data_IF_181567431880
#
_entry.id   IF_181567431880
#
_cell.length_a   1.000
_cell.length_b   1.000
_cell.length_c   1.000
_cell.angle_alpha   90.00
_cell.angle_beta   90.00
_cell.angle_gamma   90.00
#
_symmetry.space_group_name_H-M   'P 1'
#
loop_
_entity.id
_entity.type
_entity.pdbx_description
1 polymer ?
#
# COMPACT_ATOMS: atom_id res chain seq x y z
N UNK A 1 -20.84 23.04 -54.73
CA UNK A 1 -21.78 22.77 -53.32
C UNK A 1 -21.36 23.24 -52.39
N UNK A 2 -22.25 23.41 -51.61
CA UNK A 2 -22.08 24.11 -49.78
C UNK A 2 -20.29 23.78 -49.19
N UNK A 3 -19.62 24.00 -49.48
CA UNK A 3 -17.88 23.59 -49.04
C UNK A 3 -17.99 23.98 -48.07
N UNK A 4 -18.32 24.98 -47.55
CA UNK A 4 -18.39 25.93 -46.52
C UNK A 4 -19.22 25.16 -44.96
N UNK A 5 -20.48 24.73 -45.50
CA UNK A 5 -21.07 23.86 -44.67
C UNK A 5 -20.31 22.03 -44.49
N UNK A 6 -19.92 22.08 -46.21
CA UNK A 6 -18.88 20.38 -45.32
C UNK A 6 -17.66 20.87 -44.46
N UNK A 7 -17.14 21.17 -44.25
CA UNK A 7 -16.39 22.09 -43.31
C UNK A 7 -16.52 22.34 -42.23
N UNK A 8 -17.37 22.79 -41.58
CA UNK A 8 -18.08 22.77 -40.75
C UNK A 8 -18.64 21.59 -39.85
N UNK A 9 -19.42 20.90 -40.96
CA UNK A 9 -19.49 19.42 -40.07
C UNK A 9 -18.61 18.79 -39.98
N UNK A 10 -16.95 18.97 -40.19
CA UNK A 10 -15.59 18.22 -40.16
C UNK A 10 -15.48 18.56 -38.99
N UNK A 11 -15.46 20.15 -38.34
CA UNK A 11 -15.22 20.88 -37.03
C UNK A 11 -16.35 20.18 -35.42
N UNK A 12 -17.40 19.83 -36.20
CA UNK A 12 -18.63 19.51 -35.14
C UNK A 12 -17.98 18.16 -34.82
N UNK A 13 -17.91 17.08 -35.86
CA UNK A 13 -17.76 15.85 -35.54
C UNK A 13 -16.45 15.76 -35.19
N UNK A 14 -14.94 16.38 -35.21
CA UNK A 14 -14.10 16.64 -34.58
C UNK A 14 -14.10 16.61 -32.68
N UNK A 15 -15.11 18.45 -33.05
CA UNK A 15 -15.11 18.52 -31.41
C UNK A 15 -16.02 17.81 -30.81
N UNK A 16 -17.27 17.12 -31.14
CA UNK A 16 -18.00 15.65 -30.28
C UNK A 16 -16.75 14.71 -30.14
N UNK A 17 -16.54 14.64 -31.34
CA UNK A 17 -15.24 13.16 -31.08
C UNK A 17 -14.15 13.19 -29.67
N UNK A 18 -13.33 14.54 -30.18
CA UNK A 18 -12.55 15.21 -28.58
C UNK A 18 -13.76 15.00 -27.60
N UNK A 19 -14.51 15.51 -27.59
CA UNK A 19 -15.52 15.75 -26.80
C UNK A 19 -16.04 14.61 -25.52
N UNK A 20 -16.39 13.44 -26.50
CA UNK A 20 -16.51 12.05 -26.17
C UNK A 20 -15.38 11.44 -25.80
N UNK A 21 -14.66 11.34 -26.58
CA UNK A 21 -13.12 10.69 -26.14
C UNK A 21 -12.28 11.20 -24.79
N UNK A 22 -12.96 12.63 -24.43
CA UNK A 22 -12.55 13.38 -22.98
C UNK A 22 -13.08 12.77 -22.55
N UNK A 23 -14.86 12.64 -22.57
CA UNK A 23 -15.48 12.19 -21.59
C UNK A 23 -15.46 10.52 -21.19
N UNK A 24 -14.83 9.59 -22.32
CA UNK A 24 -14.48 8.15 -21.72
C UNK A 24 -12.99 8.42 -21.39
N UNK A 25 -12.02 9.24 -21.74
CA UNK A 25 -10.47 8.63 -20.75
C UNK A 25 -11.03 9.79 -19.53
N UNK A 26 -11.44 10.67 -19.58
CA UNK A 26 -11.25 12.01 -18.32
C UNK A 26 -12.26 11.91 -17.36
N UNK A 27 -13.52 10.58 -17.51
CA UNK A 27 -14.52 9.97 -16.72
C UNK A 27 -13.65 8.78 -15.83
N UNK A 28 -12.27 8.49 -16.40
CA UNK A 28 -11.54 7.51 -15.61
C UNK A 28 -10.53 8.12 -14.59
N UNK A 29 -11.04 9.29 -13.64
CA UNK A 29 -10.53 9.29 -12.32
C UNK A 29 -11.88 8.33 -11.65
N UNK A 30 -12.10 7.10 -11.93
CA UNK A 30 -13.02 6.42 -11.16
C UNK A 30 -11.45 6.62 -9.72
N UNK A 31 -11.88 7.28 -8.86
CA UNK A 31 -11.20 7.97 -7.53
C UNK A 31 -10.99 6.59 -6.89
N UNK A 32 -10.00 5.94 -6.61
CA UNK A 32 -9.85 5.23 -5.78
C UNK A 32 -10.43 5.15 -4.29
N UNK A 33 -10.69 6.49 -4.12
CA UNK A 33 -11.80 6.88 -3.11
C UNK A 33 -12.96 6.08 -3.09
N UNK A 34 -13.34 5.41 -4.23
CA UNK A 34 -14.97 4.69 -4.28
C UNK A 34 -14.73 3.56 -3.88
N UNK A 35 -13.58 2.77 -3.51
CA UNK A 35 -13.30 1.31 -3.40
C UNK A 35 -13.95 1.29 -2.38
N UNK A 36 -14.97 0.73 -1.78
CA UNK A 36 -15.17 0.07 -0.49
C UNK A 36 -14.75 -0.43 0.15
N UNK A 37 -14.97 -0.02 1.92
CA UNK A 37 -14.17 -0.52 2.72
C UNK A 37 -13.97 -1.96 2.77
N UNK A 38 -15.35 -2.01 2.05
CA UNK A 38 -15.76 -3.94 2.30
C UNK A 38 -15.24 -4.79 1.11
N UNK A 39 -14.68 -3.75 0.12
CA UNK A 39 -13.97 -3.90 -1.29
C UNK A 39 -12.33 -4.56 -1.14
N UNK A 40 -11.98 -3.82 0.12
CA UNK A 40 -10.86 -3.76 0.26
C UNK A 40 -10.34 -4.78 1.43
N UNK A 41 -11.33 -4.52 2.59
CA UNK A 41 -11.42 -6.27 3.04
C UNK A 41 -10.92 -7.35 2.29
N UNK A 42 -11.81 -8.00 1.35
CA UNK A 42 -11.58 -8.91 0.41
C UNK A 42 -10.48 -8.70 -0.38
N UNK A 43 -10.02 -8.00 -0.89
CA UNK A 43 -8.75 -7.97 -1.25
C UNK A 43 -7.55 -8.19 -0.92
N UNK A 44 -7.22 -7.21 0.53
CA UNK A 44 -6.73 -8.09 1.57
C UNK A 44 -6.51 -9.61 1.62
N UNK A 45 -7.86 -10.04 2.31
CA UNK A 45 -7.62 -11.31 2.38
C UNK A 45 -7.33 -11.78 1.22
N UNK A 46 -7.37 -11.88 0.10
CA UNK A 46 -7.27 -12.33 -1.03
C UNK A 46 -5.49 -12.43 -0.76
N UNK A 47 -5.12 -11.02 -1.17
CA UNK A 47 -3.54 -10.70 -0.95
C UNK A 47 -2.70 -12.05 0.27
N UNK A 48 -3.56 -11.95 1.63
CA UNK A 48 -2.96 -12.59 2.36
C UNK A 48 -2.65 -14.46 2.03
N UNK A 49 -4.05 -14.63 1.66
CA UNK A 49 -4.11 -15.83 1.15
C UNK A 49 -2.86 -16.70 -0.16
N UNK A 50 -2.69 -15.35 -0.60
CA UNK A 50 -1.75 -15.22 -2.12
C UNK A 50 -0.30 -15.69 -1.48
N UNK A 51 0.18 -14.87 -0.94
CA UNK A 51 1.38 -14.72 -0.08
C UNK A 51 1.95 -16.21 0.82
N UNK A 52 0.65 -16.81 1.63
CA UNK A 52 0.62 -17.93 2.59
C UNK A 52 0.59 -18.78 1.57
N UNK A 53 0.33 -18.93 0.28
CA UNK A 53 0.21 -19.97 -1.15
C UNK A 53 2.15 -19.88 -1.02
N UNK A 54 2.76 -18.82 -0.93
CA UNK A 54 3.84 -18.42 -1.68
C UNK A 54 5.04 -18.97 -0.14
N UNK A 55 4.85 -19.36 0.88
CA UNK A 55 5.48 -19.48 2.06
C UNK A 55 5.76 -18.18 2.82
N UNK A 56 4.79 -17.11 2.54
CA UNK A 56 4.76 -15.61 3.30
C UNK A 56 3.61 -15.98 4.46
N UNK A 57 3.95 -14.84 5.30
CA UNK A 57 2.97 -14.71 6.56
C UNK A 57 2.97 -13.18 6.19
N UNK A 58 1.91 -12.73 6.31
CA UNK A 58 0.99 -11.27 6.20
C UNK A 58 -0.26 -11.84 6.59
N UNK A 59 -0.51 -10.93 7.94
CA UNK A 59 -2.09 -10.96 8.13
C UNK A 59 -3.07 -10.56 7.47
N UNK A 60 -4.63 -10.50 6.97
CA UNK A 60 -5.13 -9.65 5.81
C UNK A 60 -5.13 -8.08 6.74
N UNK A 61 -5.11 -7.56 8.06
CA UNK A 61 -5.06 -6.24 8.57
C UNK A 61 -3.68 -5.55 8.49
N UNK A 62 -2.47 -6.19 8.44
CA UNK A 62 -1.34 -5.76 7.79
C UNK A 62 -2.08 -5.29 6.23
N UNK A 63 -2.30 -6.23 5.66
CA UNK A 63 -2.48 -6.14 4.18
C UNK A 63 -3.11 -4.79 3.74
N UNK A 64 -3.96 -4.94 4.44
CA UNK A 64 -4.91 -3.30 4.65
C UNK A 64 -4.83 -2.23 4.87
N UNK A 65 -3.62 -2.24 5.81
CA UNK A 65 -2.59 -0.87 6.19
C UNK A 65 -1.37 -0.55 5.00
N UNK A 66 -1.29 -1.82 4.05
CA UNK A 66 -0.22 -1.60 3.57
C UNK A 66 -0.76 -1.20 2.15
N UNK A 67 -1.70 -1.61 1.65
CA UNK A 67 -2.79 -0.74 0.42
C UNK A 67 -3.47 0.02 1.13
N UNK A 68 -3.60 0.75 2.20
CA UNK A 68 -4.08 2.03 2.34
C UNK A 68 -2.30 3.00 2.30
N UNK A 69 -1.39 2.68 2.67
CA UNK A 69 0.03 3.42 2.69
C UNK A 69 -0.01 3.64 0.91
N UNK A 70 -0.13 3.06 0.30
CA UNK A 70 -0.08 2.55 -1.48
C UNK A 70 -0.79 3.45 -2.06
N UNK A 71 -1.99 4.09 -1.50
CA UNK A 71 -2.80 4.86 -1.91
C UNK A 71 -2.61 6.00 -1.00
N UNK A 72 -1.96 6.14 -0.51
CA UNK A 72 -1.67 7.67 0.22
C UNK A 72 -0.19 8.27 -0.43
N UNK A 73 1.13 7.17 -0.66
CA UNK A 73 2.00 6.99 -1.63
C UNK A 73 1.72 7.59 -3.14
N UNK A 74 0.52 6.76 -3.55
CA UNK A 74 -0.09 7.66 -5.15
C UNK A 74 -0.83 8.96 -5.34
N UNK A 75 -1.10 9.12 -3.95
CA UNK A 75 -2.06 10.54 -3.77
C UNK A 75 -0.61 11.68 -3.46
N UNK A 76 0.51 10.82 -3.56
CA UNK A 76 1.88 12.30 -3.49
C UNK A 76 2.02 12.15 -1.92
N UNK A 77 1.77 11.66 -0.47
CA UNK A 77 2.04 11.94 0.34
C UNK A 77 3.75 11.45 0.29
N UNK A 78 4.27 12.38 1.05
CA UNK A 78 5.47 12.42 0.97
C UNK A 78 5.96 11.06 1.44
N UNK A 79 6.71 10.59 1.07
CA UNK A 79 7.39 9.19 1.80
C UNK A 79 8.41 9.82 2.92
N UNK A 80 8.17 9.41 4.30
CA UNK A 80 8.96 10.07 5.41
C UNK A 80 10.30 9.31 4.85
N UNK A 81 11.37 10.18 4.65
CA UNK A 81 12.49 9.88 4.86
C UNK A 81 13.01 9.43 6.17
N UNK A 82 13.27 8.06 6.62
CA UNK A 82 13.92 7.69 7.98
C UNK A 82 15.22 7.87 7.59
N UNK A 83 15.24 8.92 8.80
CA UNK A 83 16.94 9.92 8.78
C UNK A 83 16.53 9.69 10.31
N UNK A 84 15.31 9.05 11.16
CA UNK A 84 15.06 9.33 12.40
C UNK A 84 15.40 8.13 13.21
N UNK A 85 15.22 6.50 13.00
CA UNK A 85 15.27 5.61 13.35
C UNK A 85 16.53 4.89 13.50
N UNK A 86 17.55 5.10 13.27
CA UNK A 86 18.81 4.49 13.88
C UNK A 86 19.69 4.52 15.19
N UNK A 87 18.43 5.17 16.07
CA UNK A 87 19.38 5.27 17.03
C UNK A 87 18.32 5.27 18.71
N UNK A 88 17.96 3.74 18.67
CA UNK A 88 17.77 3.38 19.73
C UNK A 88 18.01 1.79 19.84
N UNK A 89 19.10 1.64 19.32
CA UNK A 89 19.50 0.27 19.92
C UNK A 89 21.45 0.12 20.61
N UNK A 90 20.48 -0.05 22.15
CA UNK A 90 21.80 0.44 23.29
C UNK A 90 20.42 1.17 24.49
N UNK A 91 20.14 0.15 25.10
CA UNK A 91 21.12 -0.77 26.03
C UNK A 91 19.92 -2.22 26.77
N UNK A 92 20.31 -3.39 26.23
CA UNK A 92 19.93 -4.16 27.08
C UNK A 92 20.55 -4.55 28.54
N UNK A 93 19.84 -4.02 29.34
CA UNK A 93 20.11 -4.05 30.69
C UNK A 93 20.49 -5.61 31.08
N UNK A 94 21.21 -5.59 31.33
CA UNK A 94 21.94 -6.80 31.57
C UNK A 94 21.76 -7.14 33.07
N UNK A 95 20.58 -8.08 32.84
CA UNK A 95 20.54 -8.29 34.40
C UNK A 95 22.01 -8.98 34.80
N UNK A 96 22.52 -8.34 35.91
CA UNK A 96 23.71 -8.43 36.57
C UNK A 96 23.52 -9.69 37.48
N UNK A 97 23.98 -11.20 36.46
CA UNK A 97 24.49 -12.67 37.23
C UNK A 97 25.08 -11.95 38.10
N UNK A 98 25.27 -11.48 39.15
CA UNK A 98 25.97 -12.22 40.31
C UNK A 98 26.00 -12.97 41.21
N UNK A 99 25.51 -14.12 40.54
CA UNK A 99 25.77 -15.20 41.88
C UNK A 99 26.85 -16.12 41.56
N UNK A 100 27.91 -16.24 42.45
CA UNK A 100 29.18 -17.01 42.52
C UNK A 100 28.81 -18.10 42.45
N UNK A 101 28.85 -19.60 41.74
CA UNK A 101 28.51 -20.68 41.45
C UNK A 101 29.58 -21.63 42.52
N UNK A 102 29.68 -21.67 43.73
CA UNK A 102 29.84 -22.47 44.85
C UNK A 102 30.06 -23.87 44.24
N UNK A 103 30.95 -24.05 44.37
CA UNK A 103 30.92 -25.76 43.80
C UNK A 103 31.51 -26.59 45.37
N UNK A 104 30.37 -26.66 45.87
CA UNK A 104 30.68 -27.69 46.73
C UNK A 104 29.93 -29.11 46.61
N UNK A 105 30.55 -29.86 46.22
CA UNK A 105 31.25 -31.37 46.92
C UNK A 105 29.61 -32.36 47.12
N UNK A 106 29.37 -32.76 45.94
CA UNK A 106 29.22 -34.54 46.24
C UNK A 106 29.11 -34.99 47.99
N UNK A 107 27.59 -35.85 47.99
CA UNK A 107 27.89 -36.68 48.17
C UNK A 107 26.16 -37.03 49.06
N UNK A 108 25.46 -38.53 49.20
CA UNK A 108 24.44 -38.82 49.70
C UNK A 108 24.71 -39.78 50.65
N UNK A 109 23.63 -39.63 51.96
CA UNK A 109 23.33 -40.63 52.78
C UNK A 109 22.51 -40.62 53.90
#
# INVERSE_FOLDING_TARGET
>A
MNDGFAWWLVVLGIAVGVGLSWLVLGRLPRAEADVDQEERAVEATWISRTIADYGGVAPPALVEEVLELHRQYLQGAPLADDASRSHETGVLDEPAHDQPVDPEVRSPR
#
